data_IF_159085940419
#
_entry.id   IF_159085940419
#
_cell.length_a   1.000
_cell.length_b   1.000
_cell.length_c   1.000
_cell.angle_alpha   90.00
_cell.angle_beta   90.00
_cell.angle_gamma   90.00
#
_symmetry.space_group_name_H-M   'P 1'
#
loop_
_entity.id
_entity.type
_entity.pdbx_description
1 polymer ?
#
# COMPACT_ATOMS: atom_id res chain seq x y z
N UNK A 1 26.24 -13.71 32.16
CA UNK A 1 25.15 -12.29 31.89
C UNK A 1 24.07 -12.90 31.23
N UNK A 2 22.82 -12.98 31.87
CA UNK A 2 21.65 -13.32 31.25
C UNK A 2 20.67 -12.33 30.62
N UNK A 3 20.67 -12.14 29.35
CA UNK A 3 19.83 -11.35 29.08
C UNK A 3 18.56 -11.50 28.52
N UNK A 4 17.40 -11.62 29.34
CA UNK A 4 15.92 -12.10 28.75
C UNK A 4 15.24 -10.79 28.21
N UNK A 5 15.00 -10.78 26.67
CA UNK A 5 14.44 -9.88 26.24
C UNK A 5 13.18 -10.22 25.67
N UNK A 6 11.70 -9.77 26.33
CA UNK A 6 10.49 -9.87 26.32
C UNK A 6 9.89 -8.54 25.13
N UNK A 7 9.59 -8.93 24.29
CA UNK A 7 9.12 -7.47 22.92
C UNK A 7 7.93 -8.35 22.80
N UNK A 8 6.84 -7.27 23.45
CA UNK A 8 5.33 -7.29 23.07
C UNK A 8 5.15 -6.12 22.50
N UNK A 9 4.45 -6.40 21.35
CA UNK A 9 4.06 -5.32 20.43
C UNK A 9 2.59 -5.36 20.03
N UNK A 10 2.17 -4.62 20.98
CA UNK A 10 0.37 -4.34 21.28
C UNK A 10 0.10 -3.54 20.14
N UNK A 11 -0.32 -3.75 19.00
CA UNK A 11 -1.19 -2.56 17.74
C UNK A 11 -2.57 -2.21 18.19
N UNK A 12 -3.14 -1.28 18.67
CA UNK A 12 -4.43 -1.21 18.82
C UNK A 12 -4.70 -0.09 17.77
N UNK A 13 -5.04 -0.25 16.55
CA UNK A 13 -5.97 1.01 15.73
C UNK A 13 -7.62 0.86 15.96
N UNK A 14 -8.05 1.96 16.32
CA UNK A 14 -9.70 2.54 16.75
C UNK A 14 -9.92 3.67 15.81
N UNK A 15 -10.44 3.13 14.61
CA UNK A 15 -10.55 4.57 13.95
C UNK A 15 -12.75 5.11 14.62
N UNK A 16 -12.35 5.73 15.64
CA UNK A 16 -13.70 5.77 15.36
C UNK A 16 -13.93 7.43 14.77
N UNK A 17 -14.52 7.50 13.63
CA UNK A 17 -15.15 8.82 12.99
C UNK A 17 -16.66 8.94 13.93
N UNK A 18 -16.51 10.08 14.79
CA UNK A 18 -17.87 10.92 14.92
C UNK A 18 -18.35 11.82 14.28
N UNK A 19 -19.15 12.10 13.31
CA UNK A 19 -19.83 12.87 12.53
C UNK A 19 -20.71 13.93 13.36
N UNK A 20 -20.58 14.20 14.31
CA UNK A 20 -21.73 15.25 15.11
C UNK A 20 -22.26 16.44 14.19
N UNK A 21 -23.68 16.41 13.43
CA UNK A 21 -24.50 17.06 13.33
C UNK A 21 -25.01 17.83 14.31
N UNK A 22 -24.61 19.22 14.68
CA UNK A 22 -25.95 20.25 15.22
C UNK A 22 -26.45 20.90 14.52
N UNK A 23 -27.53 20.41 13.91
CA UNK A 23 -28.93 20.82 14.06
C UNK A 23 -29.41 21.84 14.98
N UNK A 24 -29.17 23.17 15.36
CA UNK A 24 -29.43 24.16 16.03
C UNK A 24 -30.94 24.55 15.60
N UNK A 25 -32.12 24.14 15.89
CA UNK A 25 -33.26 24.61 15.99
C UNK A 25 -33.43 26.01 16.45
N UNK A 26 -33.50 27.35 16.16
CA UNK A 26 -33.79 28.28 16.42
C UNK A 26 -34.97 28.86 16.87
N UNK A 27 -35.79 28.20 18.42
CA UNK A 27 -36.42 29.62 18.69
C UNK A 27 -37.65 30.01 18.16
N UNK A 28 -38.60 29.96 17.91
CA UNK A 28 -39.90 30.49 17.93
C UNK A 28 -40.11 31.56 18.58
N UNK A 29 -39.79 32.87 18.13
CA UNK A 29 -39.40 34.42 18.46
C UNK A 29 -41.18 34.48 18.60
N UNK A 30 -41.98 34.82 20.06
CA UNK A 30 -43.12 35.33 20.08
C UNK A 30 -42.86 36.54 20.55
N UNK A 31 -43.30 37.09 19.33
CA UNK A 31 -43.18 38.98 19.73
C UNK A 31 -44.26 39.45 19.80
N UNK A 32 -44.70 39.93 21.16
CA UNK A 32 -45.66 40.33 21.39
C UNK A 32 -45.64 41.49 22.18
N UNK A 33 -46.43 42.40 21.25
CA UNK A 33 -46.36 44.00 21.08
C UNK A 33 -46.77 44.53 19.44
N UNK A 34 -47.79 45.25 19.23
CA UNK A 34 -48.70 45.76 20.57
C UNK A 34 -49.42 47.15 19.71
N UNK A 35 -50.39 47.35 19.17
CA UNK A 35 -50.96 48.51 19.18
C UNK A 35 -51.72 49.00 17.33
N UNK A 36 -52.52 48.73 17.51
CA UNK A 36 -53.77 50.07 16.34
C UNK A 36 -54.44 48.94 15.40
N UNK A 37 -55.84 49.60 15.27
CA UNK A 37 -56.44 49.75 14.04
C UNK A 37 -57.19 48.80 13.02
N UNK A 38 -57.90 48.04 13.22
CA UNK A 38 -58.93 47.48 12.47
C UNK A 38 -59.40 48.15 11.32
N UNK A 39 -58.67 47.75 10.35
CA UNK A 39 -59.73 48.16 9.12
C UNK A 39 -59.69 46.99 8.58
N UNK A 40 -60.58 45.98 8.44
CA UNK A 40 -61.06 44.77 7.54
C UNK A 40 -61.09 44.67 6.09
N UNK A 41 -60.15 44.90 5.25
CA UNK A 41 -59.67 43.89 3.94
C UNK A 41 -59.79 42.65 3.78
N UNK A 42 -60.28 42.37 3.39
CA UNK A 42 -60.32 40.67 3.19
C UNK A 42 -59.63 40.38 1.64
N UNK A 43 -58.38 40.56 1.83
CA UNK A 43 -57.02 40.48 1.15
C UNK A 43 -57.19 38.50 0.55
N UNK A 44 -58.56 37.92 -0.22
CA UNK A 44 -58.20 36.73 -0.94
C UNK A 44 -56.34 36.30 -1.16
N UNK A 45 -55.86 35.63 -0.28
CA UNK A 45 -54.59 35.35 -0.31
C UNK A 45 -54.54 34.19 -1.25
N UNK A 46 -53.71 34.25 -2.43
CA UNK A 46 -53.67 32.83 -3.47
C UNK A 46 -53.26 31.95 -2.70
N UNK A 47 -53.90 30.84 -2.38
CA UNK A 47 -53.71 29.58 -2.23
C UNK A 47 -52.19 29.11 -2.89
N UNK A 48 -51.15 28.86 -1.78
CA UNK A 48 -50.07 28.16 -2.55
C UNK A 48 -50.24 27.01 -3.40
N UNK A 49 -49.75 27.03 -4.36
CA UNK A 49 -50.01 26.08 -5.49
C UNK A 49 -48.94 25.09 -5.25
N UNK A 50 -49.04 24.06 -5.01
CA UNK A 50 -48.78 22.69 -4.88
C UNK A 50 -48.59 21.58 -5.93
N UNK A 51 -47.34 21.46 -6.17
CA UNK A 51 -47.57 20.50 -7.73
C UNK A 51 -46.80 19.26 -6.54
N UNK A 52 -47.36 18.10 -6.66
CA UNK A 52 -47.69 17.05 -6.22
C UNK A 52 -47.00 15.96 -7.17
N UNK A 53 -46.29 14.81 -6.55
CA UNK A 53 -45.67 13.89 -7.58
C UNK A 53 -44.52 14.54 -8.82
N UNK A 54 -43.66 15.65 -8.71
CA UNK A 54 -42.88 16.12 -9.00
C UNK A 54 -41.73 15.13 -9.51
N UNK A 55 -41.29 14.86 -10.42
CA UNK A 55 -40.35 13.39 -11.08
C UNK A 55 -39.27 14.20 -11.82
N UNK A 56 -38.06 14.33 -10.78
CA UNK A 56 -36.86 15.52 -10.90
C UNK A 56 -35.80 14.38 -11.71
N UNK A 57 -35.73 14.10 -13.60
CA UNK A 57 -34.37 13.57 -13.05
C UNK A 57 -33.50 14.68 -13.05
N UNK A 58 -32.54 13.50 -12.51
CA UNK A 58 -30.98 14.71 -11.89
C UNK A 58 -30.78 14.27 -13.08
N UNK A 59 -29.76 15.69 -13.51
CA UNK A 59 -27.96 15.18 -14.90
C UNK A 59 -27.39 14.04 -14.08
N UNK A 60 -26.65 13.86 -15.06
CA UNK A 60 -25.32 12.78 -14.98
C UNK A 60 -24.39 13.74 -14.33
N UNK A 61 -24.15 13.41 -12.51
CA UNK A 61 -23.48 13.64 -11.44
C UNK A 61 -21.39 13.09 -11.92
N UNK A 62 -20.90 14.16 -11.91
CA UNK A 62 -19.52 13.40 -12.02
C UNK A 62 -19.10 13.51 -10.52
N UNK A 63 -18.80 11.86 -10.57
CA UNK A 63 -18.34 11.10 -9.50
C UNK A 63 -16.86 11.08 -9.48
N UNK A 64 -15.92 11.19 -8.90
CA UNK A 64 -14.39 11.47 -8.47
C UNK A 64 -14.13 9.44 -8.06
N UNK A 65 -13.76 8.49 -8.61
CA UNK A 65 -13.72 7.47 -8.37
C UNK A 65 -12.22 7.18 -8.57
N UNK A 66 -11.54 6.40 -7.01
CA UNK A 66 -10.24 5.95 -7.31
C UNK A 66 -9.90 4.75 -7.61
N UNK A 67 -9.36 4.61 -9.03
CA UNK A 67 -8.58 3.49 -9.68
C UNK A 67 -7.59 2.61 -9.53
N UNK A 68 -7.53 1.62 -8.75
CA UNK A 68 -6.03 1.23 -9.08
C UNK A 68 -5.65 0.82 -10.52
N UNK A 69 -4.27 1.02 -10.73
CA UNK A 69 -3.28 1.02 -11.92
C UNK A 69 -2.08 -0.05 -10.87
N UNK A 70 -1.46 -0.88 -11.66
CA UNK A 70 0.09 -1.11 -11.57
C UNK A 70 1.05 -0.82 -11.83
N UNK A 71 1.64 0.22 -11.37
CA UNK A 71 2.95 0.71 -11.61
C UNK A 71 3.83 -0.44 -11.54
N UNK A 72 5.39 -0.09 -12.39
CA UNK A 72 6.89 -0.83 -11.98
C UNK A 72 7.75 0.61 -11.79
N UNK A 73 8.50 0.18 -10.75
CA UNK A 73 9.52 1.05 -10.28
C UNK A 73 11.15 0.13 -10.02
N UNK A 74 11.80 0.51 -10.79
CA UNK A 74 13.24 0.47 -11.06
C UNK A 74 13.42 0.91 -9.69
N UNK A 75 14.50 0.18 -9.06
CA UNK A 75 15.63 0.24 -8.12
C UNK A 75 16.69 -0.13 -8.36
N UNK A 76 17.69 0.44 -7.89
CA UNK A 76 19.20 0.21 -7.69
C UNK A 76 19.64 0.29 -6.52
N UNK A 77 20.19 -0.23 -5.55
CA UNK A 77 21.24 0.09 -4.52
C UNK A 77 22.36 -1.08 -4.39
N UNK A 78 23.28 -0.46 -3.23
CA UNK A 78 24.18 -1.69 -3.18
C UNK A 78 24.16 -2.41 -1.89
N UNK A 79 23.82 -3.50 -1.98
CA UNK A 79 23.67 -4.64 -0.93
C UNK A 79 24.84 -5.21 -0.06
N UNK A 80 24.53 -5.65 1.19
CA UNK A 80 25.30 -6.69 1.21
C UNK A 80 24.41 -8.09 1.51
N UNK A 81 24.89 -9.65 1.16
CA UNK A 81 24.36 -10.39 1.34
C UNK A 81 25.41 -11.71 2.34
N UNK A 82 24.44 -12.12 2.85
CA UNK A 82 24.98 -13.44 3.90
C UNK A 82 24.19 -14.36 3.51
N UNK A 83 24.60 -15.46 3.21
CA UNK A 83 23.55 -16.74 2.71
C UNK A 83 24.37 -18.17 4.12
N UNK A 84 22.99 -18.70 4.27
CA UNK A 84 23.66 -19.91 4.92
C UNK A 84 22.40 -21.65 4.15
N UNK A 85 23.09 -22.51 4.40
CA UNK A 85 22.95 -23.91 3.66
C UNK A 85 22.24 -24.35 4.74
N UNK A 86 20.35 -24.51 4.76
CA UNK A 86 19.40 -25.50 5.57
C UNK A 86 19.56 -26.50 5.41
N UNK A 87 20.33 -27.59 6.05
CA UNK A 87 19.76 -28.85 5.78
C UNK A 87 18.16 -29.48 6.23
N UNK A 88 18.00 -30.81 6.05
CA UNK A 88 16.44 -30.72 6.07
C UNK A 88 16.11 -31.23 7.37
N UNK A 89 17.03 -30.89 8.34
CA UNK A 89 16.59 -31.17 9.52
C UNK A 89 16.53 -29.50 10.18
N UNK A 90 16.70 -28.69 9.76
CA UNK A 90 16.67 -27.20 9.85
C UNK A 90 18.07 -26.34 10.80
N UNK A 91 19.26 -27.53 10.40
CA UNK A 91 20.51 -27.09 10.81
C UNK A 91 21.13 -25.87 10.00
N UNK A 92 21.68 -24.78 10.55
CA UNK A 92 22.30 -24.00 9.49
C UNK A 92 23.30 -24.35 9.21
N UNK A 93 24.16 -24.63 8.23
CA UNK A 93 25.66 -24.35 8.11
C UNK A 93 25.96 -23.46 6.73
N UNK A 94 27.29 -23.12 7.15
CA UNK A 94 27.83 -21.68 6.15
C UNK A 94 27.37 -22.67 4.36
N UNK A 95 26.79 -21.59 3.70
CA UNK A 95 26.96 -21.55 2.33
C UNK A 95 28.19 -20.98 1.61
N UNK A 96 28.48 -22.26 0.61
CA UNK A 96 29.88 -22.05 -0.28
C UNK A 96 29.56 -20.61 -1.15
N UNK A 97 30.79 -20.13 -0.58
CA UNK A 97 31.13 -19.03 -2.08
C UNK A 97 31.70 -19.43 -3.09
N UNK A 98 31.48 -18.82 -4.20
CA UNK A 98 32.19 -19.21 -5.48
C UNK A 98 33.05 -18.40 -6.17
N UNK A 99 33.13 -17.30 -5.60
CA UNK A 99 34.47 -16.20 -5.91
C UNK A 99 34.82 -15.65 -4.60
N UNK A 100 36.37 -15.43 -4.12
CA UNK A 100 36.91 -15.17 -3.02
C UNK A 100 36.56 -13.75 -2.89
N UNK A 101 36.14 -12.79 -3.82
CA UNK A 101 36.20 -11.60 -3.75
C UNK A 101 35.19 -11.16 -3.37
N UNK A 102 34.97 -10.02 -2.13
CA UNK A 102 33.94 -9.77 -0.81
C UNK A 102 32.91 -8.51 -2.21
N UNK A 103 33.09 -7.81 -2.96
CA UNK A 103 32.73 -6.53 -3.05
C UNK A 103 32.89 -7.47 -4.63
N UNK A 104 31.51 -7.60 -5.74
CA UNK A 104 31.54 -8.07 -6.74
C UNK A 104 31.42 -6.90 -7.22
N UNK A 105 32.08 -6.78 -9.02
CA UNK A 105 31.81 -5.92 -10.07
C UNK A 105 30.22 -5.94 -10.54
N UNK A 106 30.00 -4.96 -11.09
CA UNK A 106 28.75 -4.56 -11.51
C UNK A 106 28.79 -5.32 -12.75
N UNK A 107 29.71 -5.84 -13.68
CA UNK A 107 30.38 -6.83 -14.87
C UNK A 107 29.90 -8.29 -14.25
N UNK A 108 30.26 -8.72 -13.16
CA UNK A 108 30.25 -10.05 -12.63
C UNK A 108 28.48 -10.59 -13.13
N UNK A 109 28.82 -11.88 -13.82
CA UNK A 109 27.82 -12.41 -14.24
C UNK A 109 28.08 -14.04 -14.12
N UNK A 110 26.90 -14.89 -12.80
CA UNK A 110 27.57 -15.68 -12.31
C UNK A 110 27.11 -16.42 -10.98
N UNK A 111 27.02 -17.37 -10.59
CA UNK A 111 26.77 -17.88 -9.35
C UNK A 111 27.67 -17.08 -7.87
N UNK A 112 26.96 -16.24 -6.99
CA UNK A 112 27.67 -16.18 -5.93
C UNK A 112 27.77 -17.04 -4.75
N UNK A 113 26.53 -17.63 -4.49
CA UNK A 113 26.43 -18.92 -3.56
C UNK A 113 25.89 -19.95 -4.02
N UNK A 114 26.79 -21.31 -3.36
CA UNK A 114 25.97 -22.29 -3.72
C UNK A 114 25.73 -23.04 -2.45
N UNK A 115 25.00 -24.07 -2.24
CA UNK A 115 24.59 -25.03 -1.19
C UNK A 115 25.02 -26.46 -1.10
N UNK A 116 25.25 -27.63 -0.81
CA UNK A 116 26.03 -28.84 -0.78
C UNK A 116 24.36 -29.49 -0.74
N UNK A 117 24.84 -30.45 -1.89
CA UNK A 117 23.26 -31.30 -2.41
C UNK A 117 22.70 -31.79 -0.75
N UNK A 118 21.29 -31.66 -1.11
CA UNK A 118 20.43 -32.28 -0.18
C UNK A 118 19.90 -30.67 1.11
N UNK A 119 20.86 -29.92 1.17
CA UNK A 119 20.58 -28.46 1.92
C UNK A 119 19.85 -27.80 0.70
N UNK A 120 19.25 -26.34 1.17
CA UNK A 120 18.60 -25.31 0.58
C UNK A 120 19.19 -23.90 1.05
N UNK A 121 18.91 -23.10 0.22
CA UNK A 121 19.99 -21.61 0.38
C UNK A 121 18.62 -20.80 1.32
N UNK A 122 19.30 -20.32 2.44
CA UNK A 122 18.52 -18.88 2.75
C UNK A 122 19.43 -18.20 3.00
N UNK A 123 19.35 -16.82 2.10
CA UNK A 123 19.86 -15.43 1.79
C UNK A 123 19.21 -14.64 2.66
N UNK A 124 20.01 -13.80 3.37
CA UNK A 124 19.31 -12.48 3.91
C UNK A 124 20.49 -11.78 3.37
N UNK A 125 19.43 -10.53 3.48
CA UNK A 125 20.53 -9.14 2.35
C UNK A 125 20.31 -8.04 3.15
N UNK A 126 20.57 -7.03 3.17
CA UNK A 126 20.31 -5.65 3.70
C UNK A 126 21.18 -4.82 3.09
N UNK A 127 20.61 -3.44 3.26
CA UNK A 127 21.26 -2.38 2.24
C UNK A 127 23.03 -1.93 2.80
N UNK A 128 23.74 -1.48 2.14
CA UNK A 128 25.10 -1.61 2.77
C UNK A 128 25.32 0.03 3.06
N UNK A 129 25.42 -0.21 4.28
CA UNK A 129 25.89 1.09 5.65
C UNK A 129 27.17 1.48 5.31
N UNK A 130 28.54 0.19 4.87
CA UNK A 130 29.41 0.85 4.89
C UNK A 130 30.36 -0.14 6.01
N UNK A 131 29.43 -0.91 6.43
CA UNK A 131 30.15 -2.06 7.73
C UNK A 131 29.57 -3.16 7.23
N UNK A 132 30.62 -3.72 7.45
CA UNK A 132 30.86 -5.43 7.02
C UNK A 132 29.91 -6.45 8.29
N UNK A 133 28.90 -6.61 7.24
CA UNK A 133 28.03 -7.34 7.88
C UNK A 133 26.43 -7.09 7.83
N UNK A 134 25.55 -7.78 7.73
CA UNK A 134 23.87 -7.21 8.08
C UNK A 134 24.06 -7.32 10.17
N UNK A 135 24.17 -6.20 9.81
CA UNK A 135 24.10 -5.95 11.83
C UNK A 135 22.89 -5.72 11.87
N UNK A 136 22.04 -6.75 12.57
CA UNK A 136 20.89 -6.51 12.97
C UNK A 136 19.98 -5.72 12.99
N UNK A 137 19.60 -4.85 12.27
CA UNK A 137 18.72 -3.99 11.65
C UNK A 137 18.22 -4.11 10.09
N UNK A 138 17.16 -4.36 10.03
CA UNK A 138 15.91 -4.36 8.95
C UNK A 138 16.57 -5.47 7.89
N UNK A 139 17.66 -6.62 8.14
CA UNK A 139 17.62 -7.81 6.78
C UNK A 139 16.53 -8.62 6.45
N UNK A 140 16.03 -8.27 5.30
CA UNK A 140 15.59 -9.03 4.62
C UNK A 140 15.84 -10.52 4.09
N UNK A 141 15.08 -11.15 4.27
CA UNK A 141 15.45 -13.09 4.17
C UNK A 141 14.55 -13.37 3.29
N UNK A 142 14.90 -14.09 2.58
CA UNK A 142 14.02 -15.39 0.91
C UNK A 142 14.88 -16.66 1.31
N UNK A 143 14.98 -17.74 0.56
CA UNK A 143 15.21 -19.18 0.18
C UNK A 143 14.82 -19.35 -1.06
N UNK A 144 15.64 -20.39 -1.55
CA UNK A 144 16.34 -20.75 -2.56
C UNK A 144 15.67 -22.38 -2.85
N UNK A 145 15.18 -23.03 -3.74
CA UNK A 145 15.09 -24.59 -3.72
C UNK A 145 16.41 -24.98 -3.51
N UNK A 146 16.37 -26.29 -3.23
CA UNK A 146 16.94 -27.25 -3.09
C UNK A 146 17.86 -27.66 -4.37
N UNK A 147 19.24 -27.65 -4.80
CA UNK A 147 20.08 -28.04 -5.86
C UNK A 147 20.32 -26.51 -6.69
N UNK A 148 19.43 -25.41 -6.24
CA UNK A 148 19.79 -24.00 -6.55
C UNK A 148 20.54 -23.17 -5.77
N UNK A 149 21.67 -22.13 -6.79
CA UNK A 149 22.50 -21.60 -6.29
C UNK A 149 21.73 -19.56 -6.25
N UNK A 150 22.55 -18.80 -5.52
CA UNK A 150 22.19 -17.81 -5.63
C UNK A 150 23.33 -17.13 -7.21
N UNK A 151 22.64 -16.23 -7.82
CA UNK A 151 23.01 -15.96 -8.90
C UNK A 151 22.73 -14.56 -9.13
N UNK A 152 23.71 -14.09 -9.91
CA UNK A 152 23.80 -12.40 -10.07
C UNK A 152 23.73 -12.29 -12.01
N UNK A 153 22.56 -12.08 -12.44
CA UNK A 153 22.35 -11.80 -13.58
C UNK A 153 23.13 -10.97 -14.43
N UNK A 154 23.34 -10.64 -15.54
CA UNK A 154 23.99 -9.36 -16.16
C UNK A 154 22.94 -8.16 -16.24
N UNK A 155 21.61 -8.36 -15.83
CA UNK A 155 20.63 -6.62 -15.77
C UNK A 155 21.35 -6.07 -14.07
N UNK A 156 21.90 -7.00 -13.18
CA UNK A 156 22.46 -6.64 -11.95
C UNK A 156 21.22 -7.67 -10.78
N UNK A 157 20.00 -7.84 -11.41
CA UNK A 157 18.92 -8.52 -10.59
C UNK A 157 19.74 -10.16 -9.93
N UNK A 158 19.66 -10.50 -8.94
CA UNK A 158 19.43 -11.55 -8.10
C UNK A 158 18.63 -12.29 -7.98
N UNK A 159 18.80 -13.86 -8.23
CA UNK A 159 18.45 -15.10 -8.80
C UNK A 159 18.48 -16.23 -8.18
N UNK A 160 17.65 -16.85 -8.03
CA UNK A 160 18.05 -18.06 -7.71
C UNK A 160 18.14 -18.83 -8.80
N UNK A 161 18.98 -20.11 -9.40
CA UNK A 161 18.76 -20.63 -10.51
C UNK A 161 19.25 -21.89 -10.66
N UNK A 162 18.96 -23.04 -11.05
CA UNK A 162 19.75 -24.19 -10.94
C UNK A 162 21.68 -23.85 -10.70
N UNK A 163 21.95 -24.71 -10.01
CA UNK A 163 23.42 -24.68 -9.72
C UNK A 163 23.96 -25.40 -10.64
N UNK A 164 25.21 -24.51 -11.17
CA UNK A 164 25.93 -25.37 -12.48
C UNK A 164 26.47 -26.70 -12.10
N UNK A 165 26.43 -27.57 -12.75
CA UNK A 165 27.01 -28.90 -12.57
C UNK A 165 28.82 -29.08 -13.04
N UNK A 166 29.23 -29.38 -11.25
CA UNK A 166 30.64 -29.46 -10.89
C UNK A 166 31.39 -30.45 -10.50
N UNK A 167 32.21 -31.00 -10.55
CA UNK A 167 32.98 -32.47 -9.20
C UNK A 167 31.84 -32.57 -8.12
N UNK A 168 31.75 -33.76 -7.32
CA UNK A 168 31.71 -33.67 -6.30
C UNK A 168 32.50 -33.53 -5.26
N UNK A 169 31.83 -32.76 -4.24
CA UNK A 169 32.11 -32.52 -3.10
C UNK A 169 32.94 -30.86 -3.71
N UNK A 170 32.48 -29.95 -4.24
CA UNK A 170 32.99 -28.81 -5.27
C UNK A 170 32.87 -27.67 -3.76
N UNK A 171 31.89 -28.33 -3.19
CA UNK A 171 31.05 -27.08 -1.90
C UNK A 171 32.00 -27.09 -1.43
N UNK A 172 32.21 -28.37 -0.29
CA UNK A 172 33.27 -28.24 0.78
C UNK A 172 34.57 -27.85 0.06
N UNK A 173 34.91 -27.98 -1.37
CA UNK A 173 36.55 -27.47 -1.53
C UNK A 173 36.17 -25.94 -1.33
N UNK A 174 35.19 -25.49 -2.21
CA UNK A 174 34.81 -23.91 -2.14
C UNK A 174 35.20 -23.41 -0.46
N UNK A 175 33.97 -23.85 0.80
CA UNK A 175 33.99 -23.47 1.65
C UNK A 175 35.86 -23.46 2.12
N UNK A 176 36.57 -24.70 1.82
CA UNK A 176 37.89 -24.58 2.57
C UNK A 176 38.63 -23.41 1.90
N UNK A 177 38.54 -23.11 0.33
CA UNK A 177 39.32 -21.62 -0.28
C UNK A 177 39.05 -20.31 0.27
N UNK A 178 37.49 -20.64 0.40
CA UNK A 178 37.13 -19.21 0.47
C UNK A 178 36.34 -18.53 1.68
N UNK A 179 35.89 -19.63 2.56
CA UNK A 179 35.21 -19.76 3.32
C UNK A 179 33.97 -19.26 3.96
N UNK A 180 33.04 -19.34 4.57
CA UNK A 180 32.37 -18.37 4.99
C UNK A 180 32.20 -16.75 4.79
N UNK A 181 31.53 -15.85 4.35
CA UNK A 181 31.36 -14.66 4.32
C UNK A 181 29.95 -14.14 3.76
N UNK A 182 30.52 -12.69 4.05
CA UNK A 182 29.57 -11.67 3.08
C UNK A 182 29.59 -11.58 1.44
N UNK A 183 28.90 -11.09 0.49
CA UNK A 183 28.79 -10.48 -0.68
C UNK A 183 28.24 -8.89 -0.58
N UNK A 184 28.97 -8.29 -0.93
CA UNK A 184 28.40 -7.35 -1.68
C UNK A 184 28.54 -6.38 -3.00
N UNK A 185 27.29 -6.69 -2.99
CA UNK A 185 26.74 -6.57 -5.15
C UNK A 185 25.79 -5.04 -5.02
N UNK A 186 26.29 -4.58 -6.02
CA UNK A 186 24.74 -3.88 -6.92
C UNK A 186 23.65 -4.90 -7.01
N UNK A 187 21.99 -4.36 -6.40
CA UNK A 187 20.73 -5.14 -6.88
C UNK A 187 20.35 -4.06 -7.60
N UNK A 188 19.81 -4.50 -8.77
CA UNK A 188 18.87 -4.05 -9.49
C UNK A 188 17.38 -4.71 -9.49
N UNK A 189 16.34 -4.51 -8.72
CA UNK A 189 15.02 -5.36 -8.90
C UNK A 189 13.80 -4.17 -9.61
N UNK A 190 13.03 -5.04 -10.15
CA UNK A 190 11.81 -4.40 -10.97
C UNK A 190 10.62 -4.53 -9.72
N UNK A 191 10.07 -3.57 -8.84
CA UNK A 191 8.89 -3.76 -7.85
C UNK A 191 7.66 -3.27 -8.87
N UNK A 192 6.72 -4.34 -8.08
CA UNK A 192 5.29 -3.49 -8.95
C UNK A 192 4.50 -3.00 -7.57
N UNK A 193 3.99 -2.39 -7.63
CA UNK A 193 3.22 -1.32 -6.99
C UNK A 193 1.79 -1.02 -6.79
N UNK A 194 1.10 -0.78 -6.60
CA UNK A 194 -0.52 -0.53 -6.95
C UNK A 194 -0.33 1.10 -6.45
N UNK A 195 -1.14 2.13 -7.69
CA UNK A 195 -0.86 3.45 -7.40
C UNK A 195 -2.73 3.94 -7.91
N UNK A 196 -2.84 4.86 -7.23
CA UNK A 196 -4.58 4.82 -7.46
C UNK A 196 -4.62 6.51 -8.40
N UNK A 197 -5.40 6.41 -9.90
CA UNK A 197 -5.53 7.57 -10.07
C UNK A 197 -7.29 7.78 -9.86
N UNK A 198 -6.86 9.06 -9.87
CA UNK A 198 -8.39 9.59 -9.90
C UNK A 198 -9.32 10.20 -11.10
N UNK A 199 -10.11 9.51 -11.34
CA UNK A 199 -10.97 9.27 -12.65
C UNK A 199 -12.50 9.80 -12.54
N UNK A 200 -13.08 10.74 -13.10
CA UNK A 200 -13.93 11.30 -13.12
C UNK A 200 -15.27 10.59 -14.31
N UNK A 201 -15.74 9.69 -13.08
CA UNK A 201 -17.11 9.04 -13.78
C UNK A 201 -17.87 9.74 -13.84
N UNK A 202 -18.96 9.75 -14.88
CA UNK A 202 -20.45 10.25 -15.21
C UNK A 202 -21.30 9.20 -14.26
N UNK A 203 -21.97 9.38 -13.52
CA UNK A 203 -22.52 8.79 -12.48
C UNK A 203 -24.35 9.08 -12.89
N UNK A 204 -25.42 8.26 -13.01
CA UNK A 204 -26.53 8.74 -13.17
C UNK A 204 -27.31 9.40 -11.78
N UNK A 205 -27.24 10.43 -12.45
CA UNK A 205 -27.68 11.11 -10.64
C UNK A 205 -29.15 10.45 -10.57
N UNK A 206 -29.63 10.49 -8.74
CA UNK A 206 -30.35 9.83 -8.34
C UNK A 206 -31.72 10.84 -8.66
N UNK A 207 -32.58 9.55 -9.32
CA UNK A 207 -33.58 10.81 -10.03
C UNK A 207 -34.96 10.75 -8.06
N UNK A 208 -35.61 11.65 -8.63
CA UNK A 208 -36.56 12.15 -6.96
C UNK A 208 -37.85 12.01 -7.32
N UNK A 209 -38.69 10.94 -7.07
CA UNK A 209 -39.72 10.65 -7.60
C UNK A 209 -40.32 11.10 -6.29
N UNK A 210 -41.32 11.96 -6.68
CA UNK A 210 -42.33 12.02 -5.88
C UNK A 210 -42.22 13.16 -4.34
N UNK A 211 -41.58 14.49 -4.90
CA UNK A 211 -41.35 15.59 -4.25
C UNK A 211 -42.33 16.50 -4.45
N UNK A 212 -42.99 17.13 -3.86
CA UNK A 212 -43.63 18.18 -3.43
C UNK A 212 -42.81 19.85 -3.63
N UNK A 213 -43.33 20.34 -4.63
CA UNK A 213 -42.52 22.01 -4.59
C UNK A 213 -43.91 22.63 -4.49
N UNK A 214 -44.03 23.69 -3.16
CA UNK A 214 -44.68 25.03 -3.06
C UNK A 214 -44.46 26.12 -3.66
N UNK A 215 -44.90 26.58 -4.79
CA UNK A 215 -44.84 27.43 -5.61
C UNK A 215 -45.44 28.93 -4.73
N UNK A 216 -44.67 29.31 -3.74
CA UNK A 216 -44.91 31.05 -3.60
C UNK A 216 -45.12 31.60 -3.99
N UNK A 217 -46.43 32.11 -5.04
CA UNK A 217 -46.17 32.67 -6.64
C UNK A 217 -47.14 33.91 -6.26
N UNK A 218 -47.05 34.77 -5.21
CA UNK A 218 -47.85 36.01 -4.96
C UNK A 218 -47.64 37.20 -5.48
N UNK A 219 -48.21 37.08 -6.78
CA UNK A 219 -47.79 38.88 -7.57
C UNK A 219 -49.49 38.51 -8.08
N UNK A 220 -50.35 39.53 -7.15
CA UNK A 220 -51.19 40.34 -7.97
C UNK A 220 -52.22 40.18 -7.39
N UNK A 221 -52.30 40.61 -5.83
CA UNK A 221 -53.90 41.53 -5.46
C UNK A 221 -54.23 42.17 -6.53
N UNK A 222 -55.51 42.68 -6.74
CA UNK A 222 -56.51 43.52 -7.59
C UNK A 222 -57.63 44.07 -6.86
N UNK A 223 -57.06 45.62 -6.37
CA UNK A 223 -57.58 46.41 -5.02
C UNK A 223 -59.03 46.89 -5.85
N UNK A 224 -60.05 46.58 -5.93
CA UNK A 224 -61.41 47.58 -6.12
C UNK A 224 -61.65 48.52 -5.33
#
# INVERSE_FOLDING_TARGET
MNVNVNANANSNASAAARAGVNARAGGYGNLRGGGGGSAYFNVDQPYPTVIQNLNVEAGAVAQIIRVPYEARRRWEKRVVIQAFCIDDRDIPHPASQVTPDRDISDSYEGELYRCIAGTHLQVTWSEWSGQVGIGGQGGETFACEKGNALWRDRSGEIICRVQRAERDCNERSLLRRYGAGVKVVTWIREEIYTEYREETVMAAGASIVGATMMLDGGVGGRVF
#
